data_IF_817663207485
#
_entry.id   IF_817663207485
#
_cell.length_a   1.000
_cell.length_b   1.000
_cell.length_c   1.000
_cell.angle_alpha   90.00
_cell.angle_beta   90.00
_cell.angle_gamma   90.00
#
_symmetry.space_group_name_H-M   'P 1'
#
loop_
_entity.id
_entity.type
_entity.pdbx_description
1 polymer ?
#
# COMPACT_ATOMS: atom_id res chain seq x y z
N UNK A 1 2.99 4.63 -14.84
CA UNK A 1 1.74 3.47 -14.18
C UNK A 1 0.75 2.84 -15.16
N UNK A 2 0.70 3.30 -16.13
CA UNK A 2 0.19 2.75 -17.64
C UNK A 2 1.09 1.37 -17.60
N UNK A 3 1.67 1.85 -18.04
CA UNK A 3 3.35 1.23 -18.33
C UNK A 3 3.40 -0.01 -17.36
N UNK A 4 2.70 -0.32 -15.93
CA UNK A 4 2.79 -1.57 -15.17
C UNK A 4 1.83 -2.11 -15.35
N UNK A 5 0.74 -1.79 -15.54
CA UNK A 5 -0.57 -2.39 -15.86
C UNK A 5 -0.47 -3.13 -17.19
N UNK A 6 0.49 -2.63 -18.24
CA UNK A 6 0.33 -3.77 -20.05
C UNK A 6 1.68 -4.23 -19.13
N UNK A 7 2.71 -3.90 -18.13
CA UNK A 7 3.84 -4.96 -18.67
C UNK A 7 5.10 -4.72 -19.73
N UNK A 8 4.97 -3.06 -19.84
CA UNK A 8 5.72 -2.52 -20.75
C UNK A 8 7.33 -2.14 -19.72
N UNK A 9 8.16 -3.16 -19.86
CA UNK A 9 8.75 -3.42 -18.56
C UNK A 9 10.02 -2.24 -19.44
N UNK A 10 10.69 -2.42 -20.23
CA UNK A 10 11.21 -1.71 -21.11
C UNK A 10 11.05 -0.27 -21.38
N UNK A 11 9.83 0.25 -21.48
CA UNK A 11 9.45 1.35 -21.42
C UNK A 11 9.99 2.11 -20.01
N UNK A 12 9.43 1.57 -19.36
CA UNK A 12 9.24 1.86 -17.28
C UNK A 12 10.98 1.51 -17.76
N UNK A 13 11.89 1.43 -17.69
CA UNK A 13 13.28 1.20 -17.61
C UNK A 13 13.90 2.53 -18.65
N UNK A 14 13.74 2.87 -19.78
CA UNK A 14 13.98 3.80 -20.36
C UNK A 14 13.30 5.28 -20.19
N UNK A 15 12.38 5.37 -19.42
CA UNK A 15 11.50 6.71 -18.95
C UNK A 15 12.26 6.77 -17.04
N UNK A 16 12.19 5.50 -16.88
CA UNK A 16 12.49 5.92 -14.90
C UNK A 16 13.76 5.73 -14.83
N UNK A 17 14.00 4.54 -14.70
CA UNK A 17 15.46 4.20 -14.09
C UNK A 17 15.95 2.95 -14.79
N UNK A 18 16.97 2.62 -15.31
CA UNK A 18 17.89 1.38 -16.31
C UNK A 18 18.62 0.39 -14.99
N UNK A 19 18.48 1.12 -13.97
CA UNK A 19 19.55 0.77 -13.17
C UNK A 19 19.01 -0.47 -11.61
N UNK A 20 17.71 -0.19 -11.78
CA UNK A 20 16.68 -0.68 -10.44
C UNK A 20 15.64 -1.47 -11.15
N UNK A 21 16.09 -2.59 -10.52
CA UNK A 21 14.36 -3.51 -10.34
C UNK A 21 13.30 -3.02 -10.99
N UNK A 22 11.93 -3.53 -11.84
CA UNK A 22 10.67 -2.75 -12.23
C UNK A 22 9.88 -3.02 -11.03
N UNK A 23 10.21 -3.88 -9.99
CA UNK A 23 8.92 -3.47 -8.51
C UNK A 23 9.57 -2.44 -7.63
N UNK A 24 11.16 -2.46 -7.91
CA UNK A 24 11.72 -0.89 -7.09
C UNK A 24 11.09 0.29 -7.73
N UNK A 25 10.96 0.52 -9.12
CA UNK A 25 10.53 1.60 -9.94
C UNK A 25 9.13 1.49 -9.48
N UNK A 26 8.17 0.60 -9.61
CA UNK A 26 6.72 0.82 -9.38
C UNK A 26 6.96 1.35 -7.74
N UNK A 27 7.48 0.90 -7.14
CA UNK A 27 7.07 1.69 -5.30
C UNK A 27 7.60 2.89 -5.80
N UNK A 28 8.77 3.63 -6.62
CA UNK A 28 9.66 4.77 -6.44
C UNK A 28 7.94 5.89 -6.96
N UNK A 29 7.84 5.52 -8.50
CA UNK A 29 6.74 6.07 -9.09
C UNK A 29 5.47 5.95 -7.76
N UNK A 30 4.85 4.60 -7.23
CA UNK A 30 3.47 4.80 -6.41
C UNK A 30 3.96 5.97 -5.25
N UNK A 31 5.32 5.93 -4.70
CA UNK A 31 5.08 7.13 -3.97
C UNK A 31 5.09 8.56 -4.34
N UNK A 32 5.52 8.69 -5.83
CA UNK A 32 5.28 9.86 -6.42
C UNK A 32 4.09 10.20 -6.73
N UNK A 33 2.88 9.07 -7.07
CA UNK A 33 1.74 9.04 -7.53
C UNK A 33 0.50 9.71 -6.20
N UNK A 34 1.04 9.35 -5.21
CA UNK A 34 0.61 9.26 -3.53
C UNK A 34 1.10 10.65 -3.10
N UNK A 35 2.56 11.25 -3.17
CA UNK A 35 2.54 12.42 -2.94
C UNK A 35 1.42 13.29 -3.38
N UNK A 36 0.78 13.19 -4.78
CA UNK A 36 0.34 14.19 -5.19
C UNK A 36 -0.87 13.78 -5.03
N UNK A 37 -1.76 12.68 -4.71
CA UNK A 37 -2.74 12.28 -4.05
C UNK A 37 -3.10 12.88 -2.47
N UNK A 38 -1.73 12.91 -2.09
CA UNK A 38 -1.98 13.81 -0.44
C UNK A 38 -1.72 15.05 -1.07
N UNK A 39 -2.03 15.61 -1.97
CA UNK A 39 -1.94 17.25 -2.60
C UNK A 39 -0.24 17.74 -1.71
N UNK A 40 0.69 17.24 -1.56
CA UNK A 40 1.92 17.40 -1.12
C UNK A 40 2.05 17.24 0.59
N UNK A 41 1.06 17.18 1.48
CA UNK A 41 1.17 17.08 2.58
C UNK A 41 2.67 15.80 3.14
N UNK A 42 2.68 15.11 2.57
CA UNK A 42 4.12 13.90 2.47
C UNK A 42 5.63 14.83 2.65
N UNK A 43 6.37 14.35 3.27
CA UNK A 43 7.62 14.29 2.81
C UNK A 43 8.08 12.70 1.96
N UNK A 44 8.39 12.91 0.93
CA UNK A 44 8.20 11.85 -0.03
C UNK A 44 9.47 11.21 0.24
N UNK A 45 10.64 12.02 0.34
CA UNK A 45 12.24 11.65 0.56
C UNK A 45 12.26 10.87 1.74
N UNK A 46 11.54 11.53 3.22
CA UNK A 46 11.59 10.51 4.35
C UNK A 46 10.88 9.03 3.78
N UNK A 47 9.60 8.80 2.84
CA UNK A 47 8.84 7.91 2.85
C UNK A 47 9.34 6.83 2.11
N UNK A 48 10.11 7.11 1.04
CA UNK A 48 10.47 6.17 0.23
C UNK A 48 11.59 5.19 0.91
N UNK A 49 11.87 4.17 1.19
CA UNK A 49 12.82 3.88 2.00
C UNK A 49 13.63 2.60 0.99
N UNK A 50 13.88 3.83 -0.20
CA UNK A 50 15.10 3.54 -1.10
C UNK A 50 16.27 3.96 -1.19
N UNK A 51 17.02 3.26 -1.65
CA UNK A 51 18.38 4.11 -2.53
C UNK A 51 18.20 4.85 -3.61
N UNK A 52 18.50 6.14 -3.87
CA UNK A 52 18.55 6.82 -4.99
C UNK A 52 19.84 7.09 -4.88
N UNK A 53 19.85 7.57 -6.87
CA UNK A 53 21.43 7.70 -7.54
C UNK A 53 21.63 9.57 -7.35
N UNK A 54 22.50 10.24 -7.99
CA UNK A 54 22.47 11.24 -7.74
C UNK A 54 21.85 12.69 -8.36
N UNK A 55 21.03 11.73 -9.11
CA UNK A 55 19.40 12.15 -9.95
C UNK A 55 18.13 12.31 -9.22
N UNK A 56 18.64 11.67 -8.04
CA UNK A 56 17.08 11.11 -7.64
C UNK A 56 16.39 9.79 -8.00
N UNK A 57 16.78 9.37 -8.79
CA UNK A 57 16.52 8.10 -10.30
C UNK A 57 16.70 7.03 -9.04
N UNK A 58 15.56 5.61 -8.48
CA UNK A 58 16.00 4.63 -8.14
C UNK A 58 16.64 3.74 -8.19
N UNK A 59 17.80 3.57 -7.42
CA UNK A 59 19.11 2.22 -7.24
C UNK A 59 18.12 0.78 -6.77
N UNK A 60 18.08 0.90 -5.86
CA UNK A 60 16.84 -0.09 -4.99
C UNK A 60 16.43 0.01 -3.59
N UNK A 61 15.27 -0.87 -3.40
CA UNK A 61 14.50 -1.08 -2.50
C UNK A 61 15.29 -1.56 -1.03
N UNK A 62 15.17 -0.92 -0.08
CA UNK A 62 15.88 -1.13 1.40
C UNK A 62 15.46 -2.53 1.93
N UNK A 63 16.70 -3.40 2.40
CA UNK A 63 16.30 -4.86 2.85
C UNK A 63 15.42 -4.89 4.45
N UNK A 64 14.64 -5.62 4.19
CA UNK A 64 13.81 -6.14 5.81
C UNK A 64 13.07 -5.58 6.38
N UNK A 65 12.54 -6.11 7.00
CA UNK A 65 11.09 -5.83 8.00
C UNK A 65 10.39 -4.11 8.34
N UNK A 66 10.62 -3.38 7.28
CA UNK A 66 9.59 -2.22 6.93
C UNK A 66 9.33 -2.25 5.77
N UNK A 67 7.80 -1.71 5.49
CA UNK A 67 6.70 -1.86 4.45
C UNK A 67 8.02 -0.78 3.22
N UNK A 68 7.20 -0.77 2.57
CA UNK A 68 7.61 -0.20 0.95
C UNK A 68 7.87 1.28 1.48
N UNK A 69 6.54 2.29 1.60
CA UNK A 69 6.46 3.44 1.48
C UNK A 69 5.51 4.00 2.82
N UNK A 70 6.27 4.48 3.73
CA UNK A 70 5.88 4.90 5.31
C UNK A 70 5.61 6.61 5.04
N UNK A 71 4.14 7.08 4.87
CA UNK A 71 3.59 7.94 4.99
C UNK A 71 3.17 8.78 6.22
N UNK A 72 4.00 9.70 7.10
CA UNK A 72 3.72 10.39 8.11
C UNK A 72 3.07 11.53 7.89
N UNK A 73 2.12 11.50 8.39
CA UNK A 73 1.07 12.46 8.28
C UNK A 73 1.09 13.51 10.01
N UNK A 74 0.22 14.58 10.13
CA UNK A 74 0.88 14.89 11.92
C UNK A 74 -0.57 14.28 12.59
N UNK A 75 -1.60 13.35 12.07
CA UNK A 75 -2.64 13.09 12.98
C UNK A 75 -2.43 11.28 12.46
N UNK A 76 -2.00 11.00 11.13
CA UNK A 76 -2.36 9.41 11.08
C UNK A 76 -0.69 9.29 10.35
N UNK A 77 -0.62 7.90 9.67
CA UNK A 77 0.30 7.55 8.96
C UNK A 77 -0.34 6.17 8.01
N UNK A 78 0.49 6.58 6.54
CA UNK A 78 -0.41 5.41 5.67
C UNK A 78 0.78 4.62 4.96
N UNK A 79 0.70 3.49 5.59
CA UNK A 79 1.47 2.10 4.74
C UNK A 79 1.06 2.10 3.40
N UNK A 80 2.00 2.35 2.14
CA UNK A 80 1.78 1.97 0.82
C UNK A 80 2.51 0.25 1.01
N UNK A 81 2.10 -0.49 0.45
CA UNK A 81 2.78 -2.05 0.14
C UNK A 81 2.69 -2.21 -1.33
N UNK A 82 3.43 -2.53 -2.33
CA UNK A 82 3.54 -2.22 -3.45
C UNK A 82 3.83 -3.66 -4.48
N UNK A 83 3.11 -4.52 -4.89
CA UNK A 83 3.21 -5.64 -5.81
C UNK A 83 2.85 -5.47 -7.30
N UNK A 84 3.77 -6.20 -8.32
CA UNK A 84 3.56 -6.72 -9.42
C UNK A 84 3.09 -8.22 -9.74
N UNK A 85 3.11 -8.96 -8.66
CA UNK A 85 2.70 -10.16 -8.58
C UNK A 85 1.86 -10.66 -8.72
N UNK A 86 1.46 -11.46 -10.12
CA UNK A 86 0.18 -11.91 -10.26
C UNK A 86 -0.57 -12.86 -9.44
N UNK A 87 -1.84 -13.08 -8.94
CA UNK A 87 -2.71 -13.49 -8.58
C UNK A 87 -2.56 -15.01 -7.36
N UNK A 88 -1.47 -15.70 -8.38
CA UNK A 88 -1.43 -17.14 -8.23
C UNK A 88 0.34 -16.92 -7.21
N UNK A 89 0.58 -16.35 -7.48
CA UNK A 89 1.80 -15.94 -6.59
C UNK A 89 1.68 -14.71 -5.15
N UNK A 90 0.71 -13.85 -5.21
CA UNK A 90 0.61 -13.07 -4.45
C UNK A 90 0.41 -14.06 -2.63
N UNK A 91 -0.32 -14.97 -2.66
CA UNK A 91 -0.92 -15.57 -1.39
C UNK A 91 0.52 -15.81 -0.87
N UNK A 92 1.25 -16.34 -1.21
CA UNK A 92 2.82 -16.77 -1.18
C UNK A 92 3.79 -15.54 -0.48
N UNK A 93 3.43 -14.64 -1.48
CA UNK A 93 4.58 -13.13 -1.94
C UNK A 93 4.35 -12.53 -0.62
N UNK A 94 2.87 -11.78 -0.58
CA UNK A 94 1.94 -10.28 0.25
C UNK A 94 1.67 -11.03 1.35
N UNK A 95 1.05 -12.37 1.84
CA UNK A 95 0.13 -12.25 2.67
C UNK A 95 1.06 -12.16 4.16
N UNK A 96 2.29 -13.01 4.48
CA UNK A 96 3.01 -12.64 5.55
C UNK A 96 3.93 -11.42 5.56
N UNK A 97 4.31 -10.69 4.46
CA UNK A 97 4.96 -9.43 4.55
C UNK A 97 4.32 -8.56 4.77
N UNK A 98 2.86 -8.31 4.12
CA UNK A 98 2.09 -7.29 4.03
C UNK A 98 1.77 -7.01 5.28
N UNK A 99 1.04 -8.10 5.98
CA UNK A 99 0.52 -8.08 7.50
C UNK A 99 1.78 -8.17 8.49
N UNK A 100 2.94 -8.35 8.09
CA UNK A 100 4.16 -8.30 9.24
C UNK A 100 4.48 -6.35 9.44
N UNK A 101 4.48 -6.28 7.93
CA UNK A 101 5.15 -5.04 7.74
C UNK A 101 3.79 -3.91 8.17
N UNK A 102 2.88 -4.18 8.54
CA UNK A 102 1.44 -3.29 8.98
C UNK A 102 1.35 -3.51 10.33
N UNK A 103 1.91 -4.74 11.30
CA UNK A 103 1.96 -4.73 12.97
C UNK A 103 2.91 -4.65 13.57
N UNK A 104 4.27 -4.32 12.76
CA UNK A 104 5.41 -3.64 12.99
C UNK A 104 5.15 -2.15 12.74
N UNK A 105 4.71 -1.70 12.02
CA UNK A 105 5.04 -0.42 11.98
C UNK A 105 3.66 0.64 13.04
N UNK A 106 2.39 -0.46 13.19
CA UNK A 106 1.37 -0.53 13.99
C UNK A 106 1.99 -0.03 14.98
N UNK A 107 2.68 -1.13 16.04
CA UNK A 107 3.21 -1.20 16.58
C UNK A 107 4.20 0.02 16.95
N UNK A 108 5.07 0.54 16.32
CA UNK A 108 6.13 1.60 16.14
C UNK A 108 5.33 3.28 16.52
N UNK A 109 4.01 2.86 15.36
CA UNK A 109 3.39 3.90 16.04
C UNK A 109 2.58 4.32 16.94
N UNK A 110 2.80 3.42 17.36
CA UNK A 110 1.51 3.60 19.11
C UNK A 110 0.34 3.89 18.59
N UNK A 111 0.00 5.07 19.60
CA UNK A 111 -1.57 5.13 19.26
C UNK A 111 -1.77 6.10 18.00
N UNK A 112 -0.89 6.56 17.10
CA UNK A 112 -1.19 6.95 15.69
C UNK A 112 -2.03 6.64 14.90
N UNK A 113 -3.32 6.86 14.43
CA UNK A 113 -3.96 5.78 13.34
C UNK A 113 -3.50 4.82 12.62
N UNK A 114 -3.12 3.92 11.85
CA UNK A 114 -2.37 3.57 10.73
C UNK A 114 -3.24 3.21 9.90
N UNK A 115 -3.16 3.11 8.43
CA UNK A 115 -3.81 2.25 7.58
C UNK A 115 -2.98 1.91 6.43
N UNK A 116 -2.94 0.83 5.99
CA UNK A 116 -2.39 -0.05 5.03
C UNK A 116 -2.95 -0.23 3.68
N UNK A 117 -2.48 0.68 2.71
CA UNK A 117 -3.27 0.48 1.28
C UNK A 117 -1.85 -0.58 0.35
N UNK A 118 -2.69 -1.66 0.20
CA UNK A 118 -2.24 -2.32 -0.82
C UNK A 118 -2.40 -2.63 -2.19
N UNK A 119 -1.09 -2.15 -3.36
CA UNK A 119 -1.55 -1.44 -4.12
C UNK A 119 -0.69 -2.32 -5.18
N UNK A 120 -1.83 -3.02 -6.10
CA UNK A 120 -1.11 -4.29 -7.03
C UNK A 120 -1.95 -4.52 -8.60
N UNK A 121 -1.05 -4.93 -9.67
CA UNK A 121 -1.49 -5.33 -10.37
C UNK A 121 -2.54 -5.72 -10.71
N UNK A 122 -2.85 -6.38 -10.40
CA UNK A 122 -4.13 -7.59 -10.24
C UNK A 122 -4.11 -7.88 -8.61
N UNK A 123 -5.50 -8.52 -8.20
CA UNK A 123 -5.81 -8.50 -7.32
C UNK A 123 -6.37 -10.38 -6.79
N UNK A 124 -5.57 -10.92 -6.07
CA UNK A 124 -6.64 -12.37 -5.42
C UNK A 124 -6.99 -12.02 -4.45
N UNK A 125 -8.40 -12.66 -4.62
CA UNK A 125 -9.55 -12.59 -3.78
C UNK A 125 -9.09 -12.90 -2.11
N UNK A 126 -8.93 -14.03 -1.94
CA UNK A 126 -8.06 -14.36 -1.11
C UNK A 126 -7.26 -13.61 -0.04
N UNK A 127 -6.14 -13.50 -0.85
CA UNK A 127 -5.41 -12.52 -0.21
C UNK A 127 -5.84 -11.29 0.56
N UNK A 128 -6.74 -10.42 -0.73
CA UNK A 128 -7.73 -9.23 -0.22
C UNK A 128 -8.71 -9.83 1.02
N UNK A 129 -9.45 -10.56 0.99
CA UNK A 129 -10.17 -10.91 2.01
C UNK A 129 -9.47 -11.23 3.47
N UNK A 130 -8.58 -12.04 3.45
CA UNK A 130 -7.80 -12.70 4.70
C UNK A 130 -7.20 -10.73 5.62
N UNK A 131 -6.63 -10.05 4.51
CA UNK A 131 -6.41 -8.79 4.79
C UNK A 131 -7.52 -7.91 5.65
N UNK A 132 -8.99 -8.34 4.85
CA UNK A 132 -10.26 -7.82 5.52
C UNK A 132 -9.96 -8.78 7.11
N UNK A 133 -9.30 -9.80 7.35
CA UNK A 133 -10.03 -10.78 8.24
C UNK A 133 -9.12 -10.43 9.27
N UNK A 134 -8.05 -9.53 8.74
CA UNK A 134 -7.20 -8.81 10.31
C UNK A 134 -7.08 -8.01 11.06
N UNK A 135 -8.53 -7.52 10.38
CA UNK A 135 -8.78 -6.33 11.46
C UNK A 135 -9.43 -6.84 12.68
N UNK A 136 -9.79 -7.78 13.22
CA UNK A 136 -10.64 -9.01 13.87
C UNK A 136 -9.30 -9.50 14.65
N UNK A 137 -7.94 -9.30 14.61
CA UNK A 137 -6.72 -10.61 14.92
C UNK A 137 -5.73 -9.95 15.74
N UNK A 138 -5.65 -10.65 16.74
CA UNK A 138 -4.38 -10.22 17.37
C UNK A 138 -3.41 -9.98 16.96
N UNK A 139 -2.01 -9.34 16.53
CA UNK A 139 -0.71 -9.79 15.67
C UNK A 139 0.21 -9.10 16.55
N UNK A 140 1.70 -9.78 16.63
CA UNK A 140 2.73 -9.10 17.59
C UNK A 140 3.66 -8.93 16.60
N UNK A 141 4.16 -7.54 16.95
CA UNK A 141 5.26 -7.05 16.61
C UNK A 141 6.34 -8.50 16.18
N UNK A 142 7.20 -8.84 14.75
CA UNK A 142 7.95 -9.42 14.74
C UNK A 142 9.55 -9.43 15.20
N UNK A 143 9.90 -8.54 16.37
CA UNK A 143 11.00 -8.13 16.77
C UNK A 143 11.52 -7.66 18.33
N UNK A 144 10.04 -7.02 18.32
CA UNK A 144 10.21 -6.16 19.82
C UNK A 144 8.73 -7.00 20.33
N UNK A 145 8.62 -6.08 21.71
CA UNK A 145 7.55 -6.74 22.89
C UNK A 145 6.72 -5.76 22.01
N UNK A 146 5.29 -6.06 21.76
CA UNK A 146 4.36 -5.37 21.27
C UNK A 146 3.06 -6.06 20.71
N UNK A 147 1.74 -5.91 20.65
CA UNK A 147 0.99 -6.36 20.04
C UNK A 147 0.30 -5.37 19.29
N UNK A 148 -0.88 -5.55 18.36
CA UNK A 148 -1.94 -4.66 18.00
C UNK A 148 -3.23 -5.56 17.80
N UNK A 149 -4.09 -4.96 18.31
CA UNK A 149 -5.54 -5.91 18.18
C UNK A 149 -6.29 -5.36 16.57
N UNK A 150 -6.00 -6.12 15.37
CA UNK A 150 -6.63 -5.71 14.21
C UNK A 150 -5.79 -4.57 13.61
N UNK A 151 -5.69 -5.14 12.27
CA UNK A 151 -5.17 -3.92 11.18
C UNK A 151 -5.66 -3.69 10.08
N UNK A 152 -6.16 -2.29 9.54
CA UNK A 152 -6.67 -2.45 8.23
C UNK A 152 -6.07 -2.14 7.22
N UNK A 153 -5.83 -3.42 6.58
CA UNK A 153 -5.40 -3.61 5.35
C UNK A 153 -6.61 -3.15 3.95
N UNK A 154 -5.99 -2.15 3.14
CA UNK A 154 -7.75 -1.97 1.88
C UNK A 154 -6.42 -2.28 0.97
N UNK A 155 -7.56 -3.19 -0.18
CA UNK A 155 -6.48 -3.35 -1.13
C UNK A 155 -7.12 -2.66 -2.28
N UNK A 156 -5.86 -1.96 -3.53
CA UNK A 156 -6.42 -1.21 -4.33
C UNK A 156 -5.92 -1.59 -5.93
N UNK A 157 -6.34 -1.82 -7.22
CA UNK A 157 -5.44 -1.54 -8.38
C UNK A 157 -4.47 -0.81 -9.02
N UNK A 158 -3.00 -0.80 -9.40
CA UNK A 158 -2.80 0.28 -9.89
C UNK A 158 -3.83 0.96 -11.07
N UNK A 159 -5.04 0.38 -11.22
CA UNK A 159 -6.03 0.85 -12.64
C UNK A 159 -7.07 1.83 -11.89
N UNK A 160 -7.18 1.50 -10.57
CA UNK A 160 -7.88 2.05 -9.83
C UNK A 160 -7.52 3.25 -9.42
N UNK A 161 -5.71 3.11 -9.06
CA UNK A 161 -5.29 4.58 -9.08
C UNK A 161 -5.62 5.16 -9.59
N UNK A 162 -5.10 4.89 -10.70
CA UNK A 162 -4.74 5.73 -12.21
C UNK A 162 -6.30 6.51 -12.28
N UNK A 163 -7.18 5.77 -12.22
CA UNK A 163 -8.54 6.69 -12.17
C UNK A 163 -8.77 7.70 -10.69
N UNK A 164 -8.18 7.18 -9.94
CA UNK A 164 -7.95 8.30 -8.38
C UNK A 164 -7.79 9.10 -8.78
N UNK A 165 -6.16 9.55 -9.50
CA UNK A 165 -5.77 10.35 -10.01
C UNK A 165 -6.15 11.34 -11.02
N UNK A 166 -6.84 10.47 -11.99
CA UNK A 166 -7.33 11.53 -13.08
C UNK A 166 -8.84 11.98 -12.52
N UNK A 167 -9.25 11.26 -11.97
CA UNK A 167 -10.58 12.06 -10.58
C UNK A 167 -9.45 13.07 -9.74
N UNK A 168 -8.35 13.44 -9.37
CA UNK A 168 -8.21 14.07 -8.23
C UNK A 168 -8.98 14.31 -7.01
N UNK A 169 -8.93 13.08 -6.87
CA UNK A 169 -9.68 12.49 -5.23
C UNK A 169 -8.16 12.11 -4.26
N UNK A 170 -8.59 12.86 -3.72
CA UNK A 170 -7.32 13.30 -2.21
C UNK A 170 -7.08 11.69 -1.49
N UNK A 171 -6.05 11.67 -0.83
CA UNK A 171 -6.00 10.82 0.51
C UNK A 171 -7.11 10.99 1.49
N UNK A 172 -7.68 12.13 1.90
CA UNK A 172 -8.14 12.11 3.05
C UNK A 172 -9.84 11.50 2.85
N UNK A 173 -10.40 11.92 1.46
CA UNK A 173 -11.28 11.18 1.32
C UNK A 173 -11.43 9.59 0.93
N UNK A 174 -9.89 9.43 0.30
CA UNK A 174 -9.57 7.66 0.63
C UNK A 174 -9.91 6.83 1.28
N UNK A 175 -9.28 7.53 2.67
CA UNK A 175 -9.26 7.17 4.26
C UNK A 175 -10.21 7.48 4.77
N UNK A 176 -11.13 8.38 4.73
CA UNK A 176 -12.18 8.74 5.18
C UNK A 176 -13.15 7.16 4.94
N UNK A 177 -13.24 6.89 3.75
CA UNK A 177 -14.36 6.25 3.25
C UNK A 177 -13.92 4.55 3.17
N UNK A 178 -12.73 4.17 3.08
CA UNK A 178 -12.00 3.23 4.02
C UNK A 178 -12.61 2.84 5.62
N UNK A 179 -12.29 3.58 6.31
CA UNK A 179 -12.16 3.72 7.66
C UNK A 179 -14.24 3.79 8.29
N UNK A 180 -14.60 4.45 7.11
CA UNK A 180 -16.01 4.52 7.38
C UNK A 180 -16.46 2.88 7.28
N UNK A 181 -15.67 2.28 6.51
CA UNK A 181 -16.42 0.93 6.27
C UNK A 181 -16.18 -0.37 7.08
N UNK A 182 -14.84 0.14 7.95
CA UNK A 182 -14.44 -1.04 9.20
C UNK A 182 -15.60 -1.39 10.00
N UNK A 183 -15.72 -2.61 10.05
CA UNK A 183 -16.67 -3.61 10.83
C UNK A 183 -16.52 -3.56 12.09
N UNK A 184 -17.14 -2.79 13.12
CA UNK A 184 -17.55 -3.09 14.92
C UNK A 184 -17.20 -4.65 15.37
N UNK A 185 -17.88 -5.71 14.48
CA UNK A 185 -17.67 -6.88 15.05
C UNK A 185 -17.17 -8.13 14.01
N UNK A 186 -16.99 -8.87 14.46
CA UNK A 186 -16.01 -10.00 13.02
C UNK A 186 -17.64 -10.80 12.32
N UNK A 187 -17.39 -10.41 10.79
CA UNK A 187 -18.38 -11.33 10.08
C UNK A 187 -17.68 -12.22 8.96
N UNK A 188 -18.90 -12.98 8.37
CA UNK A 188 -18.24 -13.61 7.21
C UNK A 188 -17.96 -12.59 6.31
N UNK A 189 -16.64 -12.82 5.44
CA UNK A 189 -16.44 -11.75 4.34
C UNK A 189 -16.39 -12.73 3.43
N UNK A 190 -17.31 -12.02 2.64
CA UNK A 190 -17.86 -12.07 1.24
C UNK A 190 -17.12 -11.37 -0.13
N UNK A 191 -16.65 -12.24 -1.19
CA UNK A 191 -16.39 -10.88 -2.25
C UNK A 191 -17.46 -10.17 -2.66
N UNK A 192 -16.42 -9.17 -3.01
CA UNK A 192 -17.52 -7.86 -4.01
C UNK A 192 -17.58 -6.75 -2.37
N UNK A 193 -17.24 -7.36 -1.45
CA UNK A 193 -17.06 -5.66 -0.30
C UNK A 193 -16.02 -4.57 -0.83
N UNK A 194 -15.08 -5.32 -1.09
CA UNK A 194 -13.87 -3.99 -1.56
C UNK A 194 -14.44 -3.54 -2.45
N UNK A 195 -15.21 -3.87 -3.48
CA UNK A 195 -15.77 -2.61 -4.85
C UNK A 195 -17.08 -1.82 -4.06
N UNK A 196 -17.75 -2.43 -3.32
CA UNK A 196 -18.52 -1.24 -2.93
C UNK A 196 -18.10 -0.38 -2.08
N UNK A 197 -16.86 -0.41 -1.72
CA UNK A 197 -15.48 0.83 -1.00
C UNK A 197 -15.11 1.68 -1.72
N UNK A 198 -14.47 1.18 -3.19
CA UNK A 198 -14.43 1.76 -4.11
C UNK A 198 -14.79 2.31 -5.17
N UNK A 199 -16.44 1.96 -5.43
CA UNK A 199 -17.28 2.56 -5.78
C UNK A 199 -17.95 4.29 -5.17
N UNK A 200 -17.92 4.14 -3.61
CA UNK A 200 -18.04 5.20 -2.66
C UNK A 200 -16.97 6.12 -2.94
N UNK A 201 -15.47 5.62 -2.96
CA UNK A 201 -14.32 6.40 -2.89
C UNK A 201 -14.04 7.03 -4.30
N UNK A 202 -14.84 6.62 -5.53
CA UNK A 202 -14.95 6.75 -7.10
C UNK A 202 -16.18 7.87 -7.04
N UNK A 203 -17.15 8.21 -5.90
CA UNK A 203 -18.69 8.62 -6.50
C UNK A 203 -18.09 10.10 -6.10
#
# INVERSE_FOLDING_TARGET
MKDFVNRNDDEIHDIVSKNAPVADIFEYVLGIAWYYISQGKVNIRESLKMTLDASLLPLSHAAGYQGDIELHYDNRTVLLEATLMDRSTQKRGELEPVIRHTVNLAVECGNKPEQTIFVASELDNNVVNIFRAASFIELEHSAKDGAVLGVNIFAMSIQELIEIMNKQINDQKIIEQINKSIQQTPSLIYRGWRERIMQQIMA
#
